data_IF_849007388350
#
_entry.id   IF_849007388350
#
_cell.length_a   1.000
_cell.length_b   1.000
_cell.length_c   1.000
_cell.angle_alpha   90.00
_cell.angle_beta   90.00
_cell.angle_gamma   90.00
#
_symmetry.space_group_name_H-M   'P 1'
#
loop_
_entity.id
_entity.type
_entity.pdbx_description
1 polymer ?
#
# COMPACT_ATOMS: atom_id res chain seq x y z
N UNK A 1 -6.30 22.03 -5.38
CA UNK A 1 -5.56 21.23 -4.32
C UNK A 1 -5.93 19.70 -4.46
N UNK A 2 -6.89 19.31 -3.47
CA UNK A 2 -7.12 17.98 -2.60
C UNK A 2 -7.69 17.28 -4.08
N UNK A 3 -9.23 18.07 -4.93
CA UNK A 3 -9.18 17.46 -6.11
C UNK A 3 -8.21 17.00 -7.29
N UNK A 4 -7.35 17.26 -7.78
CA UNK A 4 -6.35 17.40 -8.16
C UNK A 4 -4.94 16.61 -7.63
N UNK A 5 -5.18 16.17 -6.71
CA UNK A 5 -4.51 15.03 -5.66
C UNK A 5 -5.07 13.57 -6.00
N UNK A 6 -6.60 13.29 -6.06
CA UNK A 6 -6.96 12.54 -5.88
C UNK A 6 -7.42 12.18 -7.15
N UNK A 7 -7.62 12.82 -8.20
CA UNK A 7 -7.56 12.60 -9.65
C UNK A 7 -6.25 11.95 -9.65
N UNK A 8 -5.37 12.40 -9.58
CA UNK A 8 -3.49 12.08 -10.23
C UNK A 8 -3.29 10.43 -9.42
N UNK A 9 -4.02 10.05 -7.82
CA UNK A 9 -4.02 9.11 -8.07
C UNK A 9 -4.46 7.89 -8.14
N UNK A 10 -6.10 8.13 -8.64
CA UNK A 10 -7.14 7.41 -9.15
C UNK A 10 -5.95 6.93 -10.27
N UNK A 11 -5.57 8.20 -11.33
CA UNK A 11 -5.14 7.93 -12.79
C UNK A 11 -4.12 6.63 -12.30
N UNK A 12 -3.31 6.96 -11.36
CA UNK A 12 -2.19 5.86 -11.42
C UNK A 12 -2.49 4.58 -10.98
N UNK A 13 -3.74 4.18 -10.08
CA UNK A 13 -4.44 3.23 -9.72
C UNK A 13 -5.23 2.24 -11.32
N UNK A 14 -6.05 3.23 -12.03
CA UNK A 14 -6.41 2.64 -12.75
C UNK A 14 -5.49 2.41 -13.84
N UNK A 15 -4.33 3.05 -13.91
CA UNK A 15 -3.05 2.54 -15.13
C UNK A 15 -2.49 1.36 -14.99
N UNK A 16 -1.83 1.29 -13.33
CA UNK A 16 -1.04 -0.09 -12.85
C UNK A 16 -2.29 -1.22 -13.19
N UNK A 17 -3.30 -1.27 -12.53
CA UNK A 17 -4.40 -2.31 -12.50
C UNK A 17 -5.02 -2.70 -13.96
N UNK A 18 -5.15 -1.39 -14.79
CA UNK A 18 -6.43 -1.90 -16.18
C UNK A 18 -5.37 -2.90 -16.89
N UNK A 19 -4.00 -3.69 -17.31
CA UNK A 19 -3.90 -4.91 -17.84
C UNK A 19 -3.87 -5.46 -17.01
N UNK A 20 -4.56 -6.02 -15.66
CA UNK A 20 -5.04 -7.08 -15.06
C UNK A 20 -6.62 -6.66 -14.80
N UNK A 21 -7.41 -5.86 -16.11
CA UNK A 21 -8.60 -6.27 -16.13
C UNK A 21 -9.35 -5.93 -14.76
N UNK A 22 -8.31 -4.51 -13.83
CA UNK A 22 -9.23 -4.26 -12.68
C UNK A 22 -9.74 -2.97 -12.97
N UNK A 23 -10.23 -1.82 -12.56
CA UNK A 23 -10.82 -0.69 -12.72
C UNK A 23 -11.18 -0.22 -10.95
N UNK A 24 -10.79 0.69 -10.88
CA UNK A 24 -11.55 1.66 -9.62
C UNK A 24 -12.37 2.51 -10.15
N UNK A 25 -13.37 2.96 -9.65
CA UNK A 25 -14.37 4.58 -9.42
C UNK A 25 -14.70 4.73 -8.49
N UNK A 26 -14.49 6.08 -8.65
CA UNK A 26 -14.99 7.03 -7.42
C UNK A 26 -16.12 6.83 -7.13
N UNK A 27 -16.55 6.29 -5.82
CA UNK A 27 -18.25 6.40 -4.81
C UNK A 27 -18.07 7.13 -4.40
N UNK A 28 -17.49 7.69 -3.43
CA UNK A 28 -17.45 9.29 -2.84
C UNK A 28 -16.56 9.40 -2.39
N UNK A 29 -16.06 10.77 -2.43
CA UNK A 29 -14.86 11.51 -1.43
C UNK A 29 -15.39 12.72 -0.26
N UNK A 30 -14.67 12.27 0.80
CA UNK A 30 -14.62 12.93 2.17
C UNK A 30 -13.39 13.54 2.46
N UNK A 31 -13.84 14.38 2.93
CA UNK A 31 -12.34 15.47 4.18
C UNK A 31 -12.57 16.09 5.42
N UNK A 32 -11.88 15.10 6.25
CA UNK A 32 -12.12 14.93 7.73
C UNK A 32 -10.71 15.99 8.27
N UNK A 33 -11.08 16.87 9.00
CA UNK A 33 -10.04 17.81 9.58
C UNK A 33 -9.85 17.43 11.39
N UNK A 34 -8.86 16.42 11.56
CA UNK A 34 -8.95 16.18 13.38
C UNK A 34 -7.28 16.35 13.55
N UNK A 35 -6.98 17.17 14.65
CA UNK A 35 -5.94 17.10 15.51
C UNK A 35 -4.91 16.50 15.57
N UNK A 36 -5.92 15.07 16.23
CA UNK A 36 -4.84 14.08 16.63
C UNK A 36 -4.66 12.97 15.22
N UNK A 37 -5.52 13.37 14.88
CA UNK A 37 -5.28 12.09 13.36
C UNK A 37 -3.75 12.89 12.13
N UNK A 38 -3.30 13.86 12.40
CA UNK A 38 -2.55 14.75 11.80
C UNK A 38 -1.26 14.21 12.67
N UNK A 39 -1.23 14.05 13.48
CA UNK A 39 0.38 13.85 14.60
C UNK A 39 0.29 12.51 14.33
N UNK A 40 -0.30 11.63 13.91
CA UNK A 40 -0.16 10.06 13.95
C UNK A 40 -1.22 9.08 13.45
N UNK A 41 -0.55 7.89 12.11
CA UNK A 41 -2.12 7.68 11.83
C UNK A 41 -3.47 7.05 12.55
N UNK A 42 -3.92 6.72 13.78
CA UNK A 42 -4.60 6.53 14.27
C UNK A 42 -5.39 5.37 13.26
N UNK A 43 -4.79 4.62 12.50
CA UNK A 43 -5.80 3.37 11.79
C UNK A 43 -6.87 3.00 12.17
N UNK A 44 -6.65 2.87 13.65
CA UNK A 44 -8.15 2.02 14.05
C UNK A 44 -9.39 2.99 14.34
N UNK A 45 -8.96 4.21 14.50
CA UNK A 45 -9.90 5.19 15.45
C UNK A 45 -10.75 6.09 13.50
N UNK A 46 -9.80 6.08 13.15
CA UNK A 46 -10.30 6.15 11.57
C UNK A 46 -11.46 5.57 10.47
N UNK A 47 -10.72 4.10 10.89
CA UNK A 47 -11.61 3.00 10.12
C UNK A 47 -13.13 3.00 10.88
N UNK A 48 -13.16 3.07 12.14
CA UNK A 48 -14.31 2.99 12.98
C UNK A 48 -15.23 4.19 12.71
N UNK A 49 -14.17 5.67 12.33
CA UNK A 49 -15.71 6.45 12.21
C UNK A 49 -16.01 6.82 10.98
N UNK A 50 -14.92 5.99 9.82
CA UNK A 50 -15.08 6.93 8.49
C UNK A 50 -15.37 5.35 7.42
N UNK A 51 -15.14 4.30 7.82
CA UNK A 51 -15.20 3.58 6.80
C UNK A 51 -17.00 3.24 6.58
N UNK A 52 -16.90 3.35 4.87
CA UNK A 52 -18.65 3.48 4.29
C UNK A 52 -18.22 2.07 2.89
N UNK A 53 -19.56 2.13 2.32
CA UNK A 53 -19.82 1.30 1.51
C UNK A 53 -19.77 -0.35 1.60
N UNK A 54 -19.74 -1.54 1.11
CA UNK A 54 -19.77 -3.03 0.94
C UNK A 54 -18.99 -3.37 1.23
N UNK A 55 -18.67 -5.04 1.23
CA UNK A 55 -17.53 -5.70 1.44
C UNK A 55 -16.57 -5.36 -0.54
N UNK A 56 -17.39 -4.75 -1.43
CA UNK A 56 -16.97 -4.36 -2.60
C UNK A 56 -16.46 -3.25 -3.09
N UNK A 57 -16.13 -2.64 -1.65
CA UNK A 57 -16.02 -1.07 -1.54
C UNK A 57 -14.55 -0.70 -1.17
N UNK A 58 -13.74 -0.63 -1.87
CA UNK A 58 -12.19 -0.36 -1.41
C UNK A 58 -12.33 1.03 -0.75
N UNK A 59 -11.96 1.29 0.51
CA UNK A 59 -12.06 2.61 1.36
C UNK A 59 -10.46 2.94 1.17
N UNK A 60 -9.65 4.05 0.87
CA UNK A 60 -8.47 4.24 0.76
C UNK A 60 -8.53 5.81 1.31
N UNK A 61 -7.69 5.48 2.42
CA UNK A 61 -7.56 7.18 3.52
C UNK A 61 -6.23 7.32 3.49
N UNK A 62 -5.99 8.78 2.27
CA UNK A 62 -5.05 9.60 2.14
C UNK A 62 -4.89 10.51 3.60
N UNK A 63 -3.54 10.79 4.40
CA UNK A 63 -3.64 11.23 5.98
C UNK A 63 -1.93 11.91 6.04
N UNK A 64 -2.01 12.71 7.01
CA UNK A 64 -0.67 13.22 7.46
C UNK A 64 -0.10 12.23 8.80
N UNK A 65 -0.99 11.49 9.59
CA UNK A 65 -0.88 11.30 10.39
C UNK A 65 0.14 9.99 10.28
N UNK A 66 0.21 9.27 8.82
CA UNK A 66 1.42 8.96 8.92
C UNK A 66 2.72 9.30 8.56
N UNK A 67 3.97 9.38 8.79
CA UNK A 67 5.05 9.78 8.60
C UNK A 67 5.60 10.96 9.67
N UNK A 68 4.99 10.88 10.57
CA UNK A 68 4.91 11.96 11.58
C UNK A 68 6.04 11.62 12.74
N UNK A 69 6.59 10.17 12.05
CA UNK A 69 7.81 9.63 13.41
C UNK A 69 8.72 8.58 12.56
N UNK A 70 9.91 8.93 12.89
CA UNK A 70 11.26 8.18 12.79
C UNK A 70 10.48 6.47 11.95
N UNK A 71 11.08 5.84 11.40
CA UNK A 71 10.15 4.53 10.94
C UNK A 71 9.12 4.63 10.67
N UNK A 72 8.05 5.18 10.47
CA UNK A 72 6.78 5.26 10.06
C UNK A 72 6.51 4.98 8.93
N UNK A 73 5.75 3.81 8.40
CA UNK A 73 5.40 3.04 6.84
C UNK A 73 4.94 4.88 6.38
N UNK A 74 4.99 4.51 4.75
CA UNK A 74 4.44 5.43 4.08
C UNK A 74 3.21 5.19 3.70
N UNK A 75 2.82 4.09 3.95
CA UNK A 75 1.41 3.28 3.97
C UNK A 75 0.95 1.85 4.54
N UNK A 76 0.21 1.28 4.80
CA UNK A 76 -0.35 -0.07 5.28
C UNK A 76 -1.91 -0.41 4.50
N UNK A 77 -2.29 -1.61 4.64
CA UNK A 77 -3.50 -2.08 4.01
C UNK A 77 -3.71 -3.08 4.43
N UNK A 78 -4.98 -3.60 4.92
CA UNK A 78 -5.28 -5.24 5.36
C UNK A 78 -5.10 -5.95 4.44
N UNK A 79 -4.81 -7.24 4.54
CA UNK A 79 -4.80 -7.98 4.08
C UNK A 79 -6.89 -8.72 3.70
N UNK A 80 -7.06 -9.69 2.73
CA UNK A 80 -8.50 -10.33 2.80
C UNK A 80 -8.67 -10.96 4.01
N UNK A 81 -9.49 -10.39 5.22
CA UNK A 81 -9.29 -11.71 5.98
C UNK A 81 -10.94 -12.04 5.98
N UNK A 82 -11.21 -13.89 6.09
CA UNK A 82 -12.55 -14.07 6.41
C UNK A 82 -12.69 -14.24 7.94
N UNK A 83 -14.00 -12.90 8.21
CA UNK A 83 -14.25 -13.17 9.67
C UNK A 83 -15.66 -12.75 9.65
N UNK A 84 -16.67 -14.81 9.65
CA UNK A 84 -17.79 -14.98 9.57
C UNK A 84 -18.07 -15.05 10.90
N UNK A 85 -17.31 -14.71 11.82
CA UNK A 85 -17.53 -14.55 13.73
C UNK A 85 -17.41 -13.00 14.12
N UNK A 86 -17.27 -12.22 13.95
CA UNK A 86 -16.54 -10.86 14.00
C UNK A 86 -15.43 -10.75 15.40
N UNK A 87 -14.78 -11.31 14.53
CA UNK A 87 -13.58 -12.04 15.67
C UNK A 87 -12.48 -10.50 15.99
N UNK A 88 -12.69 -9.23 15.00
CA UNK A 88 -11.99 -8.27 15.36
C UNK A 88 -11.87 -7.94 16.73
N UNK A 89 -11.33 -6.56 16.67
CA UNK A 89 -10.35 -5.72 18.14
C UNK A 89 -11.64 -5.85 18.95
N UNK A 90 -11.88 -6.25 20.28
CA UNK A 90 -12.93 -6.09 21.05
C UNK A 90 -14.08 -6.47 20.61
N UNK A 91 -14.40 -7.45 19.98
CA UNK A 91 -15.93 -7.93 18.89
C UNK A 91 -16.19 -6.98 17.91
N UNK A 92 -15.63 -6.23 17.64
CA UNK A 92 -15.85 -5.63 16.32
C UNK A 92 -15.35 -6.36 14.97
N UNK A 93 -15.83 -6.36 13.82
CA UNK A 93 -15.79 -7.10 12.75
C UNK A 93 -14.33 -6.90 12.11
N UNK A 94 -13.72 -7.44 11.53
CA UNK A 94 -12.64 -7.29 10.68
C UNK A 94 -12.45 -6.43 9.39
N UNK A 95 -13.92 -6.25 8.69
CA UNK A 95 -14.52 -5.44 7.74
C UNK A 95 -14.38 -3.68 8.29
N UNK A 96 -14.58 -3.60 10.04
CA UNK A 96 -14.95 -2.41 10.00
C UNK A 96 -12.79 -1.83 10.21
N UNK A 97 -12.24 -2.20 9.91
CA UNK A 97 -10.40 -2.17 9.69
C UNK A 97 -10.24 -2.65 8.00
N UNK A 98 -11.15 -2.97 7.56
CA UNK A 98 -10.77 -2.84 5.96
C UNK A 98 -10.23 -1.61 5.18
N UNK A 99 -9.23 -1.70 4.13
CA UNK A 99 -8.74 -0.69 3.47
C UNK A 99 -7.57 -0.16 3.82
N UNK A 100 -6.75 0.82 3.13
CA UNK A 100 -6.02 1.22 3.14
C UNK A 100 -5.77 2.70 3.34
N UNK A 101 -4.60 2.61 4.35
CA UNK A 101 -3.63 4.05 4.67
C UNK A 101 -2.48 4.59 4.23
N UNK A 102 -2.69 5.76 3.84
CA UNK A 102 -1.38 6.01 2.83
C UNK A 102 -1.40 7.51 3.02
N UNK A 103 0.09 7.88 3.21
CA UNK A 103 0.63 8.91 3.21
C UNK A 103 0.03 10.15 2.11
N UNK A 104 0.24 11.22 2.28
CA UNK A 104 -0.53 12.20 1.39
C UNK A 104 0.90 12.58 0.73
N UNK A 105 2.06 12.10 1.07
CA UNK A 105 3.34 13.04 0.82
C UNK A 105 3.89 11.41 -0.45
N UNK A 106 3.09 10.02 -0.66
CA UNK A 106 3.75 9.85 -1.59
C UNK A 106 2.69 9.80 -3.04
N UNK A 107 1.87 10.56 -2.81
CA UNK A 107 0.35 11.19 -3.93
C UNK A 107 0.96 11.25 -5.06
N UNK A 108 0.47 11.41 -6.36
CA UNK A 108 0.94 12.41 -7.61
C UNK A 108 0.92 14.05 -7.26
N UNK A 109 1.54 14.52 -7.19
CA UNK A 109 1.97 16.15 -7.08
C UNK A 109 1.83 16.51 -5.43
N UNK A 110 1.63 15.18 -4.42
CA UNK A 110 2.25 15.29 -2.62
C UNK A 110 3.49 16.03 -2.86
N UNK A 111 3.88 16.47 -1.51
CA UNK A 111 5.12 16.75 -1.09
C UNK A 111 6.42 16.48 -0.94
N UNK A 112 6.58 14.56 -1.41
CA UNK A 112 6.89 13.90 -1.37
C UNK A 112 7.21 13.01 0.34
N UNK A 113 8.24 12.49 0.51
CA UNK A 113 8.75 11.51 1.73
C UNK A 113 10.06 12.49 2.38
N UNK A 114 10.17 12.64 3.50
CA UNK A 114 11.45 13.27 3.79
C UNK A 114 12.82 13.32 3.74
N UNK A 115 12.92 11.74 3.32
CA UNK A 115 13.94 11.22 2.92
C UNK A 115 14.49 10.80 1.41
N UNK A 116 12.92 10.83 0.65
CA UNK A 116 12.74 10.35 -1.17
C UNK A 116 11.44 11.79 -1.42
N UNK A 117 11.88 13.11 -1.42
CA UNK A 117 10.97 13.47 -1.81
C UNK A 117 10.39 14.09 -3.04
N UNK A 118 11.11 13.12 -4.10
CA UNK A 118 10.99 12.53 -5.46
C UNK A 118 10.02 11.33 -5.57
N UNK A 119 9.81 10.48 -4.69
CA UNK A 119 9.21 9.65 -4.11
C UNK A 119 7.34 9.83 -4.22
N UNK A 120 6.76 10.81 -4.74
CA UNK A 120 5.49 11.28 -4.96
C UNK A 120 4.76 10.64 -5.80
N UNK A 121 4.86 9.30 -6.73
CA UNK A 121 4.69 8.60 -8.25
C UNK A 121 3.04 8.16 -7.95
N UNK A 122 2.72 7.98 -6.40
CA UNK A 122 1.40 7.27 -6.30
C UNK A 122 1.55 6.12 -6.35
N UNK A 123 2.49 5.31 -6.24
CA UNK A 123 3.40 3.70 -6.53
C UNK A 123 2.27 3.13 -4.83
N UNK A 124 3.18 3.99 -3.99
CA UNK A 124 2.77 3.27 -2.83
C UNK A 124 0.99 3.07 -2.53
N UNK A 125 -0.21 3.97 -3.08
CA UNK A 125 -0.84 3.11 -2.78
C UNK A 125 -1.29 2.27 -3.82
N UNK A 126 -0.49 1.91 -5.22
CA UNK A 126 -0.46 0.46 -5.62
C UNK A 126 -0.53 -0.45 -5.10
N UNK A 127 0.70 -0.04 -4.50
CA UNK A 127 1.54 -1.32 -3.31
C UNK A 127 0.65 -1.93 -2.02
N UNK A 128 -0.10 -1.34 -1.38
CA UNK A 128 -1.45 -0.96 -0.55
C UNK A 128 -2.60 -1.95 -1.24
N UNK A 129 -2.84 -1.72 -2.36
CA UNK A 129 -4.09 -2.15 -2.70
C UNK A 129 -3.61 -3.70 -2.98
N UNK A 130 -2.36 -3.78 -3.81
CA UNK A 130 -1.63 -5.90 -3.74
C UNK A 130 -1.84 -5.87 -2.54
N UNK A 131 -1.41 -5.35 -1.19
CA UNK A 131 -1.88 -6.25 -0.18
C UNK A 131 -3.80 -6.71 0.22
N UNK A 132 -4.19 -5.42 -0.10
CA UNK A 132 -5.98 -5.72 -0.32
C UNK A 132 -6.36 -6.35 -0.88
N UNK A 133 -5.59 -6.85 -2.12
CA UNK A 133 -5.70 -8.22 -3.26
C UNK A 133 -5.40 -9.43 -2.66
N UNK A 134 -4.56 -9.04 -1.53
CA UNK A 134 -3.99 -10.64 -0.83
C UNK A 134 -2.54 -10.95 -1.58
N UNK A 135 -1.75 -10.36 -1.85
CA UNK A 135 -0.53 -9.96 -2.18
C UNK A 135 0.56 -9.60 -1.11
N UNK A 136 1.60 -10.58 -0.67
CA UNK A 136 2.72 -10.58 -0.21
C UNK A 136 3.93 -9.65 -0.62
N UNK A 137 5.01 -9.52 0.32
CA UNK A 137 5.96 -8.92 -0.22
C UNK A 137 6.69 -9.56 -1.16
N UNK A 138 7.56 -9.42 -2.38
CA UNK A 138 8.31 -10.28 -2.99
C UNK A 138 9.35 -10.98 -1.77
N UNK A 139 9.67 -10.37 -0.99
CA UNK A 139 10.49 -10.80 -0.18
C UNK A 139 10.30 -11.46 1.31
N UNK A 140 9.02 -11.52 1.14
CA UNK A 140 8.69 -12.53 2.39
C UNK A 140 8.83 -13.87 2.28
N UNK A 141 8.99 -14.89 3.91
CA UNK A 141 9.85 -15.54 4.02
C UNK A 141 10.78 -15.59 4.25
N UNK A 142 11.69 -14.08 3.89
CA UNK A 142 13.40 -13.54 4.67
C UNK A 142 14.66 -14.56 4.06
N UNK A 143 14.43 -15.37 2.76
CA UNK A 143 14.86 -16.64 2.38
C UNK A 143 14.93 -16.88 0.84
N UNK A 144 15.71 -17.26 0.54
CA UNK A 144 16.12 -17.96 -1.09
C UNK A 144 14.98 -19.52 -1.07
N UNK A 145 14.87 -19.76 -0.20
CA UNK A 145 14.33 -21.36 -0.18
C UNK A 145 12.88 -21.22 0.85
N UNK A 146 11.88 -22.16 0.45
CA UNK A 146 10.24 -22.41 0.82
C UNK A 146 9.58 -21.49 0.10
N UNK A 147 8.17 -21.22 0.58
CA UNK A 147 7.32 -21.07 -0.39
C UNK A 147 7.17 -18.89 -0.87
N UNK A 148 8.35 -18.45 -0.12
CA UNK A 148 8.30 -16.97 -0.68
C UNK A 148 6.76 -16.19 -0.51
N UNK A 149 6.57 -15.48 -1.37
CA UNK A 149 5.81 -14.45 -1.74
C UNK A 149 4.13 -15.68 -1.62
N UNK A 150 4.33 -16.93 -2.28
CA UNK A 150 3.55 -17.63 -2.77
C UNK A 150 3.16 -18.03 -4.29
N UNK A 151 4.14 -16.75 -4.69
CA UNK A 151 3.63 -16.68 -6.17
C UNK A 151 4.92 -17.07 -7.11
N UNK A 152 4.55 -18.32 -7.78
CA UNK A 152 5.53 -19.27 -8.41
C UNK A 152 6.21 -18.11 -9.79
N UNK A 153 5.51 -17.51 -10.15
CA UNK A 153 6.65 -16.66 -11.07
C UNK A 153 7.74 -15.74 -10.72
N UNK A 154 7.58 -14.62 -9.47
CA UNK A 154 8.22 -13.93 -9.03
C UNK A 154 9.33 -14.76 -8.48
N UNK A 155 10.63 -14.17 -9.05
CA UNK A 155 11.82 -14.80 -8.63
C UNK A 155 12.02 -14.72 -7.30
N UNK A 156 12.86 -15.85 -6.55
CA UNK A 156 12.85 -16.06 -5.36
C UNK A 156 13.81 -14.41 -4.84
N UNK A 157 13.36 -14.21 -3.83
CA UNK A 157 14.18 -12.62 -3.05
C UNK A 157 14.20 -12.66 -1.51
N UNK A 158 15.61 -12.12 -1.26
CA UNK A 158 15.90 -12.83 0.08
C UNK A 158 15.60 -11.62 1.18
N UNK A 159 15.49 -10.13 0.31
CA UNK A 159 15.79 -8.91 0.90
C UNK A 159 15.14 -7.78 0.25
N UNK A 160 14.30 -6.72 0.71
CA UNK A 160 13.75 -5.64 -0.33
C UNK A 160 14.49 -4.82 -0.76
N UNK A 161 14.35 -4.50 -1.62
CA UNK A 161 15.13 -3.39 -2.69
C UNK A 161 14.86 -2.13 -1.93
N UNK A 162 16.28 -1.56 -1.83
CA UNK A 162 15.78 -0.04 -1.29
C UNK A 162 16.24 1.13 -2.62
N UNK A 163 16.13 2.19 -2.61
CA UNK A 163 16.66 2.85 -3.97
C UNK A 163 16.33 2.74 -4.97
N UNK A 164 17.20 3.09 -5.83
CA UNK A 164 17.19 2.79 -7.82
C UNK A 164 17.60 1.84 -7.94
N UNK A 165 18.84 0.93 -7.65
CA UNK A 165 19.83 0.32 -8.20
C UNK A 165 19.60 -0.47 -9.71
N UNK A 166 20.15 -0.68 -10.39
CA UNK A 166 20.11 -0.99 -12.01
C UNK A 166 19.94 -2.82 -11.83
N UNK A 167 20.48 -3.12 -10.92
CA UNK A 167 19.85 -4.85 -10.76
C UNK A 167 20.11 -5.19 -9.29
N UNK A 168 19.63 -6.09 -8.90
CA UNK A 168 19.62 -6.70 -7.73
C UNK A 168 19.70 -8.57 -7.65
N UNK A 169 20.78 -8.87 -6.99
CA UNK A 169 20.15 -10.56 -6.65
C UNK A 169 20.93 -11.06 -5.44
N UNK A 170 19.60 -11.03 -4.74
CA UNK A 170 19.92 -11.87 -3.50
C UNK A 170 19.70 -12.55 -3.18
N UNK A 171 19.71 -13.67 -4.29
CA UNK A 171 19.46 -15.03 -4.47
C UNK A 171 20.39 -15.96 -5.20
N UNK A 172 21.18 -15.67 -5.20
CA UNK A 172 22.51 -15.86 -6.79
C UNK A 172 22.30 -17.56 -6.95
N UNK A 173 21.78 -18.23 -5.93
CA UNK A 173 21.78 -20.04 -6.39
C UNK A 173 20.20 -20.25 -6.86
N UNK A 174 19.64 -19.34 -7.27
CA UNK A 174 18.45 -19.32 -7.63
C UNK A 174 18.05 -18.98 -8.99
N UNK A 175 16.93 -19.19 -10.04
CA UNK A 175 16.91 -18.51 -11.39
C UNK A 175 16.07 -17.28 -11.12
N UNK A 176 16.34 -15.89 -11.89
CA UNK A 176 16.16 -14.54 -11.68
C UNK A 176 16.83 -13.71 -11.06
N UNK A 177 16.64 -12.39 -11.20
CA UNK A 177 16.61 -11.42 -10.41
C UNK A 177 16.06 -10.93 -9.73
N UNK A 178 16.24 -10.41 -9.06
CA UNK A 178 15.26 -9.66 -7.67
C UNK A 178 14.06 -8.83 -8.73
N UNK A 179 12.52 -9.06 -8.51
CA UNK A 179 12.31 -8.14 -9.35
C UNK A 179 12.24 -6.77 -8.63
N UNK A 180 12.98 -6.14 -8.70
CA UNK A 180 13.06 -4.69 -8.48
C UNK A 180 12.29 -3.67 -8.94
N UNK A 181 11.52 -3.85 -10.07
CA UNK A 181 10.30 -3.27 -10.49
C UNK A 181 8.87 -3.33 -10.15
N UNK A 182 8.66 -4.65 -9.06
CA UNK A 182 7.65 -4.95 -8.81
C UNK A 182 6.90 -4.48 -7.96
N UNK A 183 5.80 -3.93 -7.90
CA UNK A 183 4.70 -3.07 -6.94
C UNK A 183 5.29 -3.43 -5.49
N UNK A 184 4.97 -4.73 -5.48
CA UNK A 184 5.15 -5.55 -4.06
C UNK A 184 6.65 -5.67 -3.34
N UNK A 185 7.39 -4.61 -4.00
CA UNK A 185 9.39 -4.51 -3.26
C UNK A 185 9.10 -3.01 -2.95
N UNK A 186 10.19 -2.86 -2.09
CA UNK A 186 10.10 -1.38 -1.24
C UNK A 186 10.78 -0.19 -2.09
N UNK A 187 11.58 -0.84 -3.60
CA UNK A 187 11.95 -0.26 -4.70
C UNK A 187 11.58 1.08 -4.75
N UNK A 188 12.52 2.34 -4.61
CA UNK A 188 12.16 3.29 -5.15
C UNK A 188 11.44 3.64 -6.45
N UNK A 189 10.13 4.19 -6.61
CA UNK A 189 8.98 4.27 -7.81
C UNK A 189 9.55 5.13 -8.88
N UNK A 190 10.65 5.56 -8.97
CA UNK A 190 11.09 6.15 -10.23
C UNK A 190 12.00 5.62 -10.90
N UNK A 191 11.51 4.35 -11.81
CA UNK A 191 12.03 3.69 -13.07
C UNK A 191 11.18 4.07 -14.15
#
# INVERSE_FOLDING_TARGET
MYVTLTAGQMRVLNETFAPHNIQFVVKNLTHTVNDAWTRQARIKDKAEALRQGAYDDLNIYFETGLMTNPNSATGICSFPVEDPWNTGINGTSWYTYDGCHVSVGTMPGGPGVPWDPEDNLGKTATHEVGHWFGLFHVFDGFDCDGEGDLIDDTPATKVATVGCPGSQDSCPDHPGLDPIHNYMDYTKHAW
#
